data_IF_200496380482
#
_entry.id   IF_200496380482
#
_cell.length_a   1.000
_cell.length_b   1.000
_cell.length_c   1.000
_cell.angle_alpha   90.00
_cell.angle_beta   90.00
_cell.angle_gamma   90.00
#
_symmetry.space_group_name_H-M   'P 1'
#
loop_
_entity.id
_entity.type
_entity.pdbx_description
1 polymer ?
#
# COMPACT_ATOMS: atom_id res chain seq x y z
N UNK A 1 -23.21 -5.84 -4.05
CA UNK A 1 -23.05 -6.12 -2.77
C UNK A 1 -23.31 -7.26 -2.71
N UNK A 2 -21.57 -7.56 -2.76
CA UNK A 2 -21.17 -9.13 -2.92
C UNK A 2 -19.86 -9.90 -2.70
N UNK A 3 -18.63 -8.77 -3.61
CA UNK A 3 -17.39 -8.54 -4.10
C UNK A 3 -16.25 -8.45 -2.76
N UNK A 4 -16.64 -7.83 -2.03
CA UNK A 4 -15.68 -7.50 -0.61
C UNK A 4 -15.38 -8.66 -0.12
N UNK A 5 -16.35 -9.95 0.25
CA UNK A 5 -16.56 -10.88 1.38
C UNK A 5 -15.67 -11.75 0.68
N UNK A 6 -15.86 -11.94 -0.84
CA UNK A 6 -15.00 -13.38 -1.48
C UNK A 6 -13.89 -12.93 -1.70
N UNK A 7 -13.41 -11.68 -1.65
CA UNK A 7 -11.60 -11.71 -1.96
C UNK A 7 -10.84 -12.23 -0.58
N UNK A 8 -11.66 -11.21 0.56
CA UNK A 8 -10.84 -12.01 1.71
C UNK A 8 -11.02 -13.23 2.10
N UNK A 9 -11.60 -13.79 1.52
CA UNK A 9 -12.18 -15.14 1.73
C UNK A 9 -10.80 -16.39 0.80
N UNK A 10 -10.26 -15.27 -0.01
CA UNK A 10 -9.35 -16.28 -0.71
C UNK A 10 -8.15 -15.67 -0.75
N UNK A 11 -7.71 -14.49 -0.31
CA UNK A 11 -6.00 -14.34 -0.62
C UNK A 11 -6.23 -13.81 1.10
N UNK A 12 -4.63 -14.18 1.39
CA UNK A 12 -4.33 -13.55 2.80
C UNK A 12 -3.79 -11.87 2.19
N UNK A 13 -4.59 -10.68 2.88
CA UNK A 13 -4.23 -9.27 2.50
C UNK A 13 -3.56 -8.61 3.52
N UNK A 14 -2.59 -8.34 3.43
CA UNK A 14 -1.64 -7.10 4.02
C UNK A 14 -1.63 -5.92 4.01
N UNK A 15 -2.75 -5.07 4.53
CA UNK A 15 -2.93 -3.86 4.56
C UNK A 15 -2.12 -2.73 5.07
N UNK A 16 -1.35 -1.79 4.97
CA UNK A 16 -0.50 -0.92 5.14
C UNK A 16 -1.30 0.77 4.82
N UNK A 17 -1.96 1.10 5.79
CA UNK A 17 -1.49 2.93 5.45
C UNK A 17 -0.49 3.32 6.65
N UNK A 18 0.74 3.97 5.27
CA UNK A 18 1.77 5.20 6.09
C UNK A 18 0.96 6.08 6.32
N UNK A 19 0.06 7.07 6.06
CA UNK A 19 -0.19 7.78 7.12
C UNK A 19 -0.34 7.77 8.15
N UNK A 20 -0.81 6.55 8.62
CA UNK A 20 -0.87 5.96 10.27
C UNK A 20 0.59 6.54 11.01
N UNK A 21 1.26 7.45 11.13
CA UNK A 21 2.27 7.23 12.15
C UNK A 21 1.42 8.09 13.78
N UNK A 22 2.29 7.33 14.06
CA UNK A 22 2.63 7.97 16.26
C UNK A 22 2.84 9.24 15.96
N UNK A 23 2.27 10.08 17.11
CA UNK A 23 2.79 11.21 17.37
C UNK A 23 3.75 11.54 17.51
N UNK A 24 4.56 10.76 18.42
CA UNK A 24 5.85 10.72 18.98
C UNK A 24 7.02 10.25 17.50
N UNK A 25 6.40 9.70 16.75
CA UNK A 25 7.84 9.46 15.75
C UNK A 25 8.58 10.61 15.08
N UNK A 26 9.88 10.95 15.48
CA UNK A 26 10.40 11.64 15.25
C UNK A 26 11.62 11.69 14.28
N UNK A 27 11.83 10.39 13.71
CA UNK A 27 13.14 10.01 13.30
C UNK A 27 12.68 8.82 11.90
N UNK A 28 13.12 8.72 11.01
CA UNK A 28 13.10 7.28 9.96
C UNK A 28 13.72 5.82 10.52
N UNK A 29 13.89 5.78 11.55
CA UNK A 29 14.30 4.82 12.05
C UNK A 29 13.13 4.06 12.49
N UNK A 30 12.90 4.99 13.15
CA UNK A 30 11.96 4.54 14.56
C UNK A 30 9.98 4.53 13.41
N UNK A 31 10.25 5.27 12.16
CA UNK A 31 9.48 4.72 11.27
C UNK A 31 9.12 3.46 10.65
N UNK A 32 9.98 3.17 10.38
CA UNK A 32 10.35 2.26 9.94
C UNK A 32 9.99 1.07 10.81
N UNK A 33 10.68 0.74 11.94
CA UNK A 33 10.74 -0.02 13.01
C UNK A 33 9.03 -0.19 13.59
N UNK A 34 8.52 0.69 13.31
CA UNK A 34 7.34 0.87 13.95
C UNK A 34 6.13 -0.06 12.98
N UNK A 35 6.46 -0.06 11.41
CA UNK A 35 5.62 -0.71 10.22
C UNK A 35 6.59 -2.33 10.44
N UNK A 36 7.76 -2.67 10.70
CA UNK A 36 7.79 -3.77 10.93
C UNK A 36 7.70 -4.28 12.15
N UNK A 37 7.56 -4.24 12.86
CA UNK A 37 6.95 -4.45 14.33
C UNK A 37 5.92 -4.41 14.39
N UNK A 38 5.23 -3.56 13.66
CA UNK A 38 3.43 -3.92 13.76
C UNK A 38 3.13 -5.40 12.60
N UNK A 39 3.70 -5.21 11.50
CA UNK A 39 3.66 -6.29 10.99
C UNK A 39 4.01 -7.85 11.06
N UNK A 40 5.55 -7.64 12.00
CA UNK A 40 5.37 -9.32 12.22
C UNK A 40 4.82 -9.44 13.96
N UNK A 41 4.18 -8.17 14.42
CA UNK A 41 3.39 -9.03 15.31
C UNK A 41 2.21 -9.27 15.25
N UNK A 42 1.40 -8.93 13.83
CA UNK A 42 0.02 -9.29 13.22
C UNK A 42 0.43 -10.73 12.75
N UNK A 43 1.59 -10.81 11.65
CA UNK A 43 1.79 -11.87 11.49
C UNK A 43 2.00 -13.67 12.63
N UNK A 44 3.12 -12.92 13.48
CA UNK A 44 2.85 -13.68 14.75
C UNK A 44 1.46 -14.25 15.30
N UNK A 45 0.32 -13.18 15.36
CA UNK A 45 -0.74 -13.48 15.68
C UNK A 45 -1.88 -14.45 14.73
N UNK A 46 -1.47 -14.53 13.70
CA UNK A 46 -2.14 -15.23 12.28
C UNK A 46 -1.57 -16.62 12.37
N UNK A 47 -0.39 -16.66 12.02
CA UNK A 47 0.62 -17.64 11.89
C UNK A 47 1.29 -18.24 13.65
N UNK A 48 0.64 -18.28 14.75
CA UNK A 48 1.23 -19.02 15.68
C UNK A 48 2.62 -20.33 15.85
N UNK A 49 2.24 -20.84 15.05
CA UNK A 49 2.86 -22.09 14.61
C UNK A 49 4.51 -21.87 14.24
N UNK A 50 4.96 -20.70 13.27
CA UNK A 50 5.84 -20.19 13.11
C UNK A 50 6.94 -19.83 13.84
N UNK A 51 8.15 -20.21 14.03
CA UNK A 51 9.20 -19.39 14.52
C UNK A 51 9.60 -17.91 13.80
N UNK A 52 9.47 -17.15 14.62
CA UNK A 52 9.74 -15.71 14.62
C UNK A 52 11.18 -15.95 15.18
N UNK A 53 12.70 -15.52 14.90
CA UNK A 53 13.64 -14.80 16.12
C UNK A 53 13.33 -13.36 15.69
N UNK A 54 14.52 -12.79 17.00
CA UNK A 54 14.52 -11.62 17.48
C UNK A 54 15.08 -10.74 16.06
N UNK A 55 15.72 -11.32 15.45
CA UNK A 55 16.53 -10.54 14.30
C UNK A 55 16.02 -10.67 12.62
N UNK A 56 14.58 -11.87 12.78
CA UNK A 56 13.67 -11.63 11.40
C UNK A 56 13.64 -10.19 11.22
N UNK A 57 13.53 -10.10 9.76
CA UNK A 57 12.79 -8.56 9.04
C UNK A 57 11.17 -9.05 9.17
N UNK A 58 10.60 -8.49 8.77
CA UNK A 58 8.97 -8.77 8.09
C UNK A 58 9.06 -9.38 6.98
N UNK A 59 10.48 -9.67 5.79
CA UNK A 59 10.43 -9.80 4.70
C UNK A 59 10.79 -11.82 5.06
N UNK A 60 11.81 -11.52 6.35
CA UNK A 60 12.42 -13.31 6.22
C UNK A 60 10.75 -13.84 6.98
N UNK A 61 10.27 -13.44 7.72
CA UNK A 61 8.96 -13.86 8.69
C UNK A 61 7.88 -14.40 7.37
N UNK A 62 7.43 -13.27 6.24
CA UNK A 62 6.85 -13.92 5.33
C UNK A 62 6.98 -14.85 4.24
N UNK A 63 8.35 -14.90 3.90
CA UNK A 63 9.14 -16.30 3.39
C UNK A 63 9.14 -17.51 3.90
N UNK A 64 9.28 -17.54 5.65
CA UNK A 64 9.16 -18.45 6.10
C UNK A 64 7.85 -19.58 6.05
N UNK A 65 6.74 -18.25 6.64
CA UNK A 65 5.17 -18.10 6.08
C UNK A 65 5.08 -19.37 4.84
N UNK A 66 5.81 -18.51 3.86
CA UNK A 66 5.26 -19.28 2.61
C UNK A 66 5.91 -20.53 2.45
N UNK A 67 7.19 -20.80 2.87
CA UNK A 67 8.12 -22.08 2.52
C UNK A 67 7.00 -22.95 4.03
N UNK A 68 6.80 -22.98 4.94
CA UNK A 68 6.29 -24.03 5.93
C UNK A 68 4.34 -23.47 5.62
N UNK A 69 3.61 -22.88 4.90
CA UNK A 69 2.16 -22.74 5.09
C UNK A 69 1.86 -23.20 3.63
N UNK A 70 1.89 -24.07 3.03
CA UNK A 70 1.27 -24.43 1.47
C UNK A 70 1.56 -23.34 0.86
N UNK A 71 3.29 -22.57 0.64
CA UNK A 71 3.28 -21.79 -0.47
C UNK A 71 1.99 -20.52 -0.21
N UNK A 72 1.91 -20.13 1.56
CA UNK A 72 0.97 -19.15 0.98
C UNK A 72 1.43 -17.90 0.49
N UNK A 73 0.48 -17.40 -0.31
CA UNK A 73 0.93 -15.75 -0.81
C UNK A 73 0.14 -14.68 -0.38
N UNK A 74 0.45 -13.43 -0.48
CA UNK A 74 -0.20 -12.47 0.30
C UNK A 74 -0.09 -11.20 -0.58
N UNK A 75 -1.74 -10.68 -0.75
CA UNK A 75 -2.09 -9.68 -1.59
C UNK A 75 -1.62 -8.07 -0.50
N UNK A 76 -0.57 -7.26 -1.45
CA UNK A 76 -0.51 -6.30 -0.07
C UNK A 76 -1.45 -5.04 -1.19
N UNK A 77 -2.11 -4.54 0.02
CA UNK A 77 -2.59 -2.97 -0.40
C UNK A 77 -1.97 -1.88 0.49
N UNK A 78 -1.30 -1.00 0.06
CA UNK A 78 -0.06 -0.17 0.84
C UNK A 78 -0.85 1.46 0.26
N UNK A 79 -1.22 1.91 1.08
CA UNK A 79 -1.56 3.66 1.20
C UNK A 79 -1.23 4.36 1.38
N UNK A 80 -0.89 5.65 0.74
CA UNK A 80 -0.26 6.48 0.98
C UNK A 80 1.54 6.14 1.13
N UNK A 81 1.84 5.51 -0.19
CA UNK A 81 3.41 5.17 0.17
C UNK A 81 4.35 6.10 0.24
N UNK A 82 4.20 7.43 -0.35
CA UNK A 82 4.90 8.39 -0.15
C UNK A 82 4.72 9.23 0.88
N UNK A 83 3.92 8.75 1.99
CA UNK A 83 3.91 9.87 3.05
C UNK A 83 5.02 10.25 3.41
N UNK A 84 6.11 9.34 4.15
CA UNK A 84 7.21 9.39 4.68
C UNK A 84 8.02 10.79 4.03
N UNK A 85 7.80 10.95 2.76
CA UNK A 85 8.63 12.30 1.91
C UNK A 85 8.18 13.56 2.55
N UNK A 86 7.27 13.60 2.94
CA UNK A 86 7.01 14.77 3.06
C UNK A 86 7.12 15.61 4.94
N UNK A 87 8.29 14.51 5.48
CA UNK A 87 8.27 14.57 7.33
C UNK A 87 9.39 15.46 6.88
N UNK A 88 9.84 16.54 8.14
CA UNK A 88 10.83 17.06 7.98
C UNK A 88 12.45 17.05 8.21
N UNK A 89 12.09 15.44 9.08
CA UNK A 89 13.33 14.71 9.62
C UNK A 89 13.84 13.62 8.17
N UNK A 90 13.35 13.56 7.60
CA UNK A 90 13.12 12.38 6.45
C UNK A 90 14.56 13.41 5.18
N UNK A 91 15.80 12.78 5.51
CA UNK A 91 16.73 13.51 4.40
C UNK A 91 16.82 12.75 2.86
N UNK A 92 17.19 12.73 2.16
CA UNK A 92 17.65 12.14 0.39
C UNK A 92 17.67 11.21 0.89
N UNK A 93 19.01 10.26 1.61
CA UNK A 93 19.36 9.15 2.22
C UNK A 93 18.34 7.77 2.53
N UNK A 94 17.49 8.88 3.25
CA UNK A 94 16.35 7.94 4.16
C UNK A 94 15.49 7.59 3.07
N UNK A 95 15.20 8.53 2.19
CA UNK A 95 13.91 8.29 0.76
C UNK A 95 14.34 7.02 0.17
N UNK A 96 16.03 7.10 -0.04
CA UNK A 96 16.83 5.84 -0.78
C UNK A 96 16.96 4.84 0.11
N UNK A 97 16.80 4.86 1.32
CA UNK A 97 17.04 3.67 2.70
C UNK A 97 14.78 2.78 2.23
N UNK A 98 14.31 3.85 2.14
CA UNK A 98 12.96 3.52 1.85
C UNK A 98 12.30 2.97 0.84
N UNK A 99 12.65 3.22 -0.17
CA UNK A 99 12.52 2.80 -1.51
C UNK A 99 12.98 1.52 -1.62
N UNK A 100 14.62 1.48 -1.26
CA UNK A 100 14.95 0.13 -0.52
C UNK A 100 14.08 -0.99 0.06
N UNK A 101 13.61 -0.87 1.42
CA UNK A 101 13.21 -1.28 2.35
C UNK A 101 11.42 -1.35 1.50
N UNK A 102 10.70 -0.63 0.95
CA UNK A 102 9.95 -1.72 -0.16
C UNK A 102 10.24 -2.26 -1.36
N UNK A 103 11.73 -2.26 -2.10
CA UNK A 103 11.61 -3.12 -2.84
C UNK A 103 12.03 -4.30 -2.20
N UNK A 104 12.87 -4.39 -1.02
CA UNK A 104 13.19 -5.78 -0.11
C UNK A 104 11.83 -6.79 0.03
N UNK A 105 11.07 -6.11 0.23
CA UNK A 105 9.47 -6.49 0.88
C UNK A 105 8.52 -6.87 -0.17
N UNK A 106 9.19 -6.53 -1.28
CA UNK A 106 7.93 -6.80 -2.02
C UNK A 106 8.31 -7.17 -3.42
N UNK A 107 9.52 -7.08 -4.00
CA UNK A 107 10.18 -7.35 -5.33
C UNK A 107 10.68 -8.81 -5.75
N UNK A 108 10.74 -9.36 -6.62
CA UNK A 108 10.70 -10.60 -6.83
C UNK A 108 10.34 -11.83 -5.37
N UNK A 109 10.47 -11.45 -5.02
CA UNK A 109 9.03 -12.45 -3.24
C UNK A 109 8.69 -13.64 -3.84
N UNK A 110 8.51 -14.84 -3.07
CA UNK A 110 7.55 -15.84 -3.53
C UNK A 110 6.58 -15.71 -2.78
N UNK A 111 6.75 -15.29 -1.85
CA UNK A 111 5.52 -14.71 -0.64
C UNK A 111 4.21 -13.49 -1.69
N UNK A 112 4.25 -13.04 -2.71
CA UNK A 112 3.63 -12.27 -3.11
C UNK A 112 3.53 -12.49 -4.40
N UNK A 113 1.68 -12.01 -4.45
CA UNK A 113 0.65 -12.89 -5.63
C UNK A 113 0.28 -11.39 -6.44
N UNK A 114 0.15 -10.52 -5.46
CA UNK A 114 -0.07 -8.97 -5.40
C UNK A 114 0.20 -7.25 -5.00
N UNK A 115 0.75 -6.48 -5.34
CA UNK A 115 0.87 -4.93 -4.22
C UNK A 115 -0.01 -4.46 -5.66
N UNK A 116 -0.79 -3.80 -4.68
CA UNK A 116 -1.80 -2.28 -4.89
C UNK A 116 -1.02 -2.00 -4.28
N UNK A 117 -0.57 -0.38 -4.44
CA UNK A 117 0.01 0.34 -3.98
C UNK A 117 -0.35 2.34 -4.46
N UNK A 118 -1.11 3.09 -3.54
CA UNK A 118 -1.18 4.24 -3.35
C UNK A 118 -0.61 5.40 -3.09
N UNK A 119 -0.22 6.55 -3.67
CA UNK A 119 0.15 7.59 -3.32
C UNK A 119 0.14 8.79 -4.65
N UNK A 120 0.75 10.20 -3.65
CA UNK A 120 0.59 10.94 -4.88
C UNK A 120 1.77 11.67 -5.56
N UNK A 121 3.04 10.80 -5.14
CA UNK A 121 4.35 11.10 -5.62
C UNK A 121 4.28 9.84 -7.17
N UNK A 122 4.99 10.39 -7.89
CA UNK A 122 5.14 8.79 -9.18
C UNK A 122 6.52 8.24 -8.47
N UNK A 123 6.36 6.83 -8.55
CA UNK A 123 7.50 5.87 -8.27
C UNK A 123 8.45 6.32 -8.91
N UNK A 124 8.50 6.16 -10.61
CA UNK A 124 9.91 6.70 -11.13
C UNK A 124 10.73 7.73 -10.75
N UNK A 125 10.17 8.56 -9.83
CA UNK A 125 11.28 10.28 -9.62
C UNK A 125 12.02 9.31 -8.62
N UNK A 126 11.57 8.55 -7.17
CA UNK A 126 12.22 7.84 -6.37
C UNK A 126 13.10 6.86 -6.65
N UNK A 127 12.83 5.73 -7.88
CA UNK A 127 13.53 4.71 -7.93
C UNK A 127 14.43 5.25 -9.05
N UNK A 128 15.91 5.11 -8.58
CA UNK A 128 16.97 5.01 -9.88
C UNK A 128 17.68 4.31 -10.38
N UNK A 129 16.65 3.26 -10.82
CA UNK A 129 17.07 2.06 -11.65
C UNK A 129 15.78 1.05 -11.38
N UNK A 130 15.87 0.35 -10.77
CA UNK A 130 15.30 -0.90 -10.38
C UNK A 130 14.43 -1.54 -9.34
N UNK A 131 14.95 -0.24 -8.34
CA UNK A 131 14.43 -0.76 -6.82
C UNK A 131 12.55 -1.39 -7.09
N UNK A 132 12.11 -0.41 -7.70
CA UNK A 132 10.32 -0.52 -7.75
C UNK A 132 10.07 -0.84 -9.48
N UNK A 133 10.64 -0.99 -10.20
CA UNK A 133 10.29 -1.39 -11.83
C UNK A 133 9.79 -2.53 -12.07
N UNK A 134 8.93 -3.13 -10.67
CA UNK A 134 8.07 -3.97 -10.63
C UNK A 134 6.57 -3.56 -10.95
N UNK A 135 6.17 -2.16 -10.48
CA UNK A 135 4.91 -1.38 -11.05
C UNK A 135 4.69 -1.04 -12.24
N UNK A 136 3.62 -1.34 -12.39
CA UNK A 136 2.72 -0.28 -13.54
C UNK A 136 2.10 0.81 -12.73
N UNK A 137 2.52 2.06 -12.84
CA UNK A 137 1.75 3.15 -12.52
C UNK A 137 1.19 3.57 -13.49
N UNK A 138 -0.01 3.94 -13.06
CA UNK A 138 -1.05 4.28 -13.56
C UNK A 138 -1.47 6.00 -12.50
N UNK A 139 -2.09 6.78 -13.64
CA UNK A 139 -2.43 8.35 -13.51
C UNK A 139 -3.50 8.68 -13.25
N UNK A 140 -4.58 9.64 -12.90
CA UNK A 140 -5.65 10.08 -13.20
C UNK A 140 -5.49 11.08 -14.23
N UNK A 141 -4.62 11.66 -14.41
CA UNK A 141 -4.52 12.18 -15.76
C UNK A 141 -4.17 11.99 -17.22
N UNK A 142 -3.69 11.08 -17.20
CA UNK A 142 -2.76 10.72 -18.75
C UNK A 142 -3.73 9.22 -19.13
N UNK A 143 -4.20 8.30 -18.49
CA UNK A 143 -4.62 7.15 -18.59
C UNK A 143 -5.99 6.72 -18.71
N UNK A 144 -6.43 6.50 -19.93
CA UNK A 144 -7.76 6.13 -20.07
C UNK A 144 -8.41 5.22 -19.30
N UNK A 145 -7.47 3.74 -19.56
CA UNK A 145 -7.39 2.29 -18.42
C UNK A 145 -7.78 3.02 -16.97
N UNK A 146 -9.03 2.01 -16.31
CA UNK A 146 -9.78 2.86 -15.51
C UNK A 146 -10.15 3.74 -14.89
N UNK A 147 -10.28 4.70 -15.76
CA UNK A 147 -11.24 5.87 -15.46
C UNK A 147 -12.67 5.86 -15.21
N UNK A 148 -13.02 4.81 -15.71
CA UNK A 148 -14.60 4.43 -15.32
C UNK A 148 -14.60 4.19 -13.66
N UNK A 149 -13.60 3.38 -13.34
CA UNK A 149 -13.63 3.24 -11.82
C UNK A 149 -13.19 4.16 -10.97
N UNK A 150 -12.64 5.11 -11.36
CA UNK A 150 -12.19 6.27 -10.25
C UNK A 150 -12.75 7.91 -10.83
N UNK A 151 -13.06 8.33 -9.92
CA UNK A 151 -13.34 10.12 -10.04
C UNK A 151 -14.63 10.03 -10.42
N UNK A 152 -14.83 10.85 -11.57
CA UNK A 152 -16.89 11.08 -12.19
C UNK A 152 -16.45 11.28 -13.41
N UNK A 153 -17.34 10.50 -13.79
CA UNK A 153 -17.48 11.15 -16.10
C UNK A 153 -17.54 11.81 -16.04
N UNK A 154 -17.81 12.15 -17.47
CA UNK A 154 -18.56 14.03 -17.68
C UNK A 154 -20.09 13.82 -17.59
N UNK A 155 -20.58 12.52 -17.65
CA UNK A 155 -21.97 12.34 -17.72
C UNK A 155 -22.87 12.26 -16.80
N UNK A 156 -21.64 11.64 -15.13
CA UNK A 156 -22.09 11.77 -13.89
C UNK A 156 -22.15 13.09 -13.39
N UNK A 157 -21.05 13.73 -13.74
CA UNK A 157 -21.03 15.64 -13.37
C UNK A 157 -22.26 16.06 -13.86
N UNK A 158 -22.71 15.88 -15.35
CA UNK A 158 -24.13 16.49 -15.61
C UNK A 158 -24.83 16.29 -15.33
N UNK A 159 -25.37 14.85 -14.75
CA UNK A 159 -26.74 14.59 -13.82
C UNK A 159 -26.33 15.17 -12.48
N UNK A 160 -25.44 14.63 -11.94
CA UNK A 160 -24.78 15.83 -10.24
C UNK A 160 -25.41 17.47 -10.78
N UNK A 161 -25.12 17.69 -11.32
CA UNK A 161 -25.04 19.24 -11.57
C UNK A 161 -27.13 19.32 -12.10
N UNK A 162 -27.77 18.40 -12.58
CA UNK A 162 -28.61 18.80 -13.04
C UNK A 162 -29.94 18.17 -11.75
N UNK A 163 -29.64 17.13 -11.29
CA UNK A 163 -29.89 17.30 -10.22
C UNK A 163 -30.02 17.93 -8.88
N UNK A 164 -28.97 18.83 -8.82
CA UNK A 164 -28.55 20.29 -7.96
C UNK A 164 -29.46 21.17 -8.50
N UNK A 165 -29.59 21.60 -9.74
CA UNK A 165 -30.31 22.64 -10.00
C UNK A 165 -31.98 22.24 -9.67
N UNK A 166 -32.24 20.99 -10.05
CA UNK A 166 -33.71 21.24 -9.93
C UNK A 166 -34.15 21.03 -8.23
N UNK A 167 -33.17 20.54 -7.36
CA UNK A 167 -33.61 21.35 -6.27
C UNK A 167 -33.54 22.58 -5.53
N UNK A 168 -32.66 23.05 -6.16
CA UNK A 168 -32.81 24.64 -5.81
C UNK A 168 -33.60 25.80 -6.36
N UNK A 169 -34.03 25.06 -7.58
CA UNK A 169 -35.61 25.57 -7.98
C UNK A 169 -36.60 25.39 -7.16
N UNK A 170 -36.66 24.12 -6.20
CA UNK A 170 -37.80 24.14 -5.38
C UNK A 170 -38.37 24.18 -4.06
N UNK A 171 -36.71 25.05 -3.50
CA UNK A 171 -36.51 25.97 -2.16
C UNK A 171 -36.67 27.48 -2.57
N UNK A 172 -37.00 27.70 -3.82
CA UNK A 172 -38.01 29.23 -3.85
C UNK A 172 -39.30 29.35 -4.42
#
# INVERSE_FOLDING_TARGET
VGSEMCIRDRYNVISIDFSKMPRDCDSYTDYIDRIETNLIRDLRKEYPQIEIYEDDSAADVLETIFEECDQQRFVFVLDEWDFIFHKDFVTEENKKQYVLFLSNLLKDRSYVQLTYMTGILPIAKYSSGSELNMFWEYTMVSEAKYNEYFGFTDSEVDQLYEKYTRNTREIH
#
